data_IF_885337642661
#
_entry.id   IF_885337642661
#
_cell.length_a   1.000
_cell.length_b   1.000
_cell.length_c   1.000
_cell.angle_alpha   90.00
_cell.angle_beta   90.00
_cell.angle_gamma   90.00
#
_symmetry.space_group_name_H-M   'P 1'
#
loop_
_entity.id
_entity.type
_entity.pdbx_description
1 polymer ?
#
# COMPACT_ATOMS: atom_id res chain seq x y z
N UNK A 1 -25.30 9.11 30.27
CA UNK A 1 -26.13 7.89 29.57
C UNK A 1 -24.79 6.55 29.64
N UNK A 2 -25.98 5.88 30.14
CA UNK A 2 -25.20 4.03 30.41
C UNK A 2 -25.23 3.76 28.64
N UNK A 3 -24.09 3.00 28.34
CA UNK A 3 -24.03 2.16 27.03
C UNK A 3 -24.93 1.35 27.13
N UNK A 4 -25.96 1.42 26.57
CA UNK A 4 -26.84 0.37 26.44
C UNK A 4 -26.40 -0.13 25.01
N UNK A 5 -26.66 -1.59 25.19
CA UNK A 5 -26.31 -2.36 23.82
C UNK A 5 -27.25 -3.02 23.25
N UNK A 6 -27.81 -1.76 22.07
CA UNK A 6 -29.38 -1.87 21.89
C UNK A 6 -28.79 -3.28 20.35
N UNK A 7 -27.58 -4.32 20.75
CA UNK A 7 -27.80 -4.88 19.61
C UNK A 7 -27.59 -6.15 20.40
N UNK A 8 -27.84 -6.16 21.76
CA UNK A 8 -27.97 -6.97 22.64
C UNK A 8 -28.87 -8.88 22.04
N UNK A 9 -30.03 -8.32 21.87
CA UNK A 9 -30.62 -9.12 21.63
C UNK A 9 -30.64 -10.08 19.97
N UNK A 10 -29.77 -8.82 19.15
CA UNK A 10 -28.98 -10.18 17.66
C UNK A 10 -28.10 -11.02 18.13
N UNK A 11 -27.16 -10.48 19.21
CA UNK A 11 -26.02 -11.03 19.21
C UNK A 11 -26.33 -12.77 20.17
N UNK A 12 -27.33 -12.45 21.38
CA UNK A 12 -28.01 -13.66 21.67
C UNK A 12 -28.56 -15.01 20.47
N UNK A 13 -29.06 -14.73 19.38
CA UNK A 13 -29.08 -15.45 18.34
C UNK A 13 -28.04 -16.41 17.50
N UNK A 14 -26.67 -15.60 18.05
CA UNK A 14 -25.72 -16.64 17.54
C UNK A 14 -25.67 -18.05 17.67
N UNK A 15 -25.49 -19.13 16.94
CA UNK A 15 -25.46 -19.83 16.86
C UNK A 15 -24.07 -20.89 16.97
N UNK A 16 -23.04 -20.12 16.96
CA UNK A 16 -21.85 -20.05 17.28
C UNK A 16 -21.11 -19.23 17.95
N UNK A 17 -19.53 -19.54 18.44
CA UNK A 17 -18.86 -19.09 19.25
C UNK A 17 -18.26 -17.35 18.64
N UNK A 18 -18.23 -16.79 19.48
CA UNK A 18 -18.45 -15.39 18.90
C UNK A 18 -16.31 -15.21 18.91
N UNK A 19 -16.11 -16.09 20.25
CA UNK A 19 -14.67 -15.48 20.67
C UNK A 19 -13.77 -16.10 19.56
N UNK A 20 -13.96 -17.63 18.98
CA UNK A 20 -13.29 -18.89 18.17
C UNK A 20 -13.57 -17.82 16.89
N UNK A 21 -14.46 -17.04 16.52
CA UNK A 21 -14.94 -16.49 15.08
C UNK A 21 -13.63 -15.93 14.80
N UNK A 22 -13.71 -14.75 15.91
CA UNK A 22 -12.64 -13.58 16.17
C UNK A 22 -10.97 -14.63 15.76
N UNK A 23 -10.78 -15.34 16.30
CA UNK A 23 -9.73 -16.27 16.11
C UNK A 23 -9.52 -16.80 14.66
N UNK A 24 -10.28 -17.41 13.85
CA UNK A 24 -10.51 -17.65 12.70
C UNK A 24 -10.78 -16.47 11.86
N UNK A 25 -11.09 -15.30 12.22
CA UNK A 25 -10.74 -14.23 11.30
C UNK A 25 -9.55 -13.56 11.24
N UNK A 26 -8.80 -13.39 12.68
CA UNK A 26 -7.49 -12.91 12.90
C UNK A 26 -6.29 -13.83 12.28
N UNK A 27 -6.64 -15.28 11.98
CA UNK A 27 -5.59 -16.41 11.36
C UNK A 27 -4.70 -17.16 12.24
N UNK A 28 -5.03 -16.16 13.94
CA UNK A 28 -4.21 -16.89 15.22
C UNK A 28 -4.49 -15.56 15.98
N UNK A 29 -4.26 -16.88 17.39
CA UNK A 29 -4.39 -16.23 18.70
C UNK A 29 -3.73 -15.24 18.43
N UNK A 30 -2.27 -15.08 18.76
CA UNK A 30 -1.61 -14.30 18.20
C UNK A 30 -1.68 -12.69 17.66
N UNK A 31 -2.05 -13.27 16.49
CA UNK A 31 -2.35 -12.38 15.60
C UNK A 31 -3.71 -11.37 16.24
N UNK A 32 -4.91 -12.24 17.00
CA UNK A 32 -6.00 -11.25 17.59
C UNK A 32 -5.29 -11.10 18.46
N UNK A 33 -4.50 -11.14 19.64
CA UNK A 33 -3.91 -10.02 20.83
C UNK A 33 -3.19 -9.01 20.36
N UNK A 34 -2.09 -9.14 19.75
CA UNK A 34 -1.63 -8.21 18.91
C UNK A 34 -2.60 -7.22 18.52
N UNK A 35 -3.94 -7.42 16.96
CA UNK A 35 -4.74 -6.25 16.73
C UNK A 35 -5.05 -5.97 17.63
N UNK A 36 -5.75 -6.41 18.63
CA UNK A 36 -7.00 -6.17 19.60
C UNK A 36 -6.52 -5.00 20.27
N UNK A 37 -5.26 -5.59 21.18
CA UNK A 37 -4.10 -4.54 21.57
C UNK A 37 -4.00 -2.96 21.16
N UNK A 38 -3.79 -3.11 19.75
CA UNK A 38 -3.34 -1.65 19.01
C UNK A 38 -3.85 -1.62 18.42
N UNK A 39 -5.59 -2.06 18.48
CA UNK A 39 -6.56 -1.09 18.24
C UNK A 39 -7.10 -0.02 19.26
N UNK A 40 -7.17 -0.86 20.76
CA UNK A 40 -7.48 -0.11 21.58
C UNK A 40 -6.57 1.42 21.93
N UNK A 41 -5.04 0.79 21.61
CA UNK A 41 -3.82 2.04 21.62
C UNK A 41 -4.35 3.18 20.69
N UNK A 42 -4.58 2.97 19.66
CA UNK A 42 -4.92 3.52 18.53
C UNK A 42 -6.63 4.25 19.16
N UNK A 43 -7.38 3.62 19.81
CA UNK A 43 -9.08 4.51 19.94
C UNK A 43 -8.68 5.09 20.94
N UNK A 44 -7.69 4.96 22.01
CA UNK A 44 -7.99 5.71 23.39
C UNK A 44 -6.70 6.78 23.08
N UNK A 45 -6.16 7.29 22.26
CA UNK A 45 -5.51 8.27 21.56
C UNK A 45 -5.69 9.01 20.96
N UNK A 46 -6.43 10.65 21.94
CA UNK A 46 -6.80 11.86 21.45
C UNK A 46 -6.08 11.99 20.22
N UNK A 47 -4.79 12.02 19.55
CA UNK A 47 -4.00 12.32 18.77
C UNK A 47 -4.64 11.75 17.16
N UNK A 48 -5.09 10.58 17.08
CA UNK A 48 -5.36 9.20 15.88
C UNK A 48 -6.97 9.38 16.42
N UNK A 49 -7.66 10.28 16.70
CA UNK A 49 -8.70 11.13 16.32
C UNK A 49 -8.58 11.26 14.88
N UNK A 50 -10.39 10.54 14.41
CA UNK A 50 -10.54 10.74 12.92
C UNK A 50 -12.25 10.84 12.94
N UNK A 51 -12.79 11.15 13.24
CA UNK A 51 -14.16 11.73 13.46
C UNK A 51 -14.29 12.71 13.00
N UNK A 52 -13.49 14.11 12.76
CA UNK A 52 -13.74 15.47 11.64
C UNK A 52 -12.99 15.14 10.99
N UNK A 53 -12.31 14.24 10.22
CA UNK A 53 -11.39 14.72 8.88
C UNK A 53 -12.23 14.97 7.73
N UNK A 54 -13.43 14.62 7.65
CA UNK A 54 -14.53 15.20 6.71
C UNK A 54 -14.50 16.71 6.76
N UNK A 55 -14.72 17.55 7.62
CA UNK A 55 -14.50 18.56 8.15
C UNK A 55 -13.16 19.60 7.82
N UNK A 56 -11.90 18.74 7.70
CA UNK A 56 -10.62 19.49 7.44
C UNK A 56 -10.23 19.96 5.92
N UNK A 57 -9.97 21.30 5.67
CA UNK A 57 -9.48 21.68 4.22
C UNK A 57 -8.17 20.33 4.22
N UNK A 58 -7.81 20.68 2.09
CA UNK A 58 -6.65 20.13 2.27
C UNK A 58 -5.27 20.10 2.79
N UNK A 59 -5.35 21.71 3.58
CA UNK A 59 -3.67 21.87 4.05
C UNK A 59 -3.99 21.30 5.76
N UNK A 60 -4.91 21.62 6.36
CA UNK A 60 -5.36 21.28 7.79
C UNK A 60 -5.06 19.15 7.60
N UNK A 61 -5.87 18.85 6.79
CA UNK A 61 -5.84 17.47 6.98
C UNK A 61 -4.49 17.13 7.08
N UNK A 62 -3.54 17.41 5.87
CA UNK A 62 -2.09 17.00 5.17
C UNK A 62 -1.61 17.56 6.82
N UNK A 63 -1.30 18.47 7.13
CA UNK A 63 -0.58 18.89 8.65
C UNK A 63 -1.58 17.71 9.36
N UNK A 64 -2.28 17.65 10.16
CA UNK A 64 -3.07 16.44 10.94
C UNK A 64 -2.76 14.95 10.78
N UNK A 65 -1.83 14.80 8.71
CA UNK A 65 -1.37 13.52 8.67
C UNK A 65 0.17 13.69 8.89
N UNK A 66 0.62 14.53 8.99
CA UNK A 66 2.16 14.32 9.15
C UNK A 66 2.53 14.68 10.95
N UNK A 67 1.34 15.39 11.52
CA UNK A 67 0.92 14.73 12.88
C UNK A 67 1.04 13.85 13.54
N UNK A 68 0.42 13.16 12.88
CA UNK A 68 -0.42 11.45 13.10
C UNK A 68 1.04 10.89 12.79
N UNK A 69 1.45 10.93 11.83
CA UNK A 69 2.65 10.15 11.11
C UNK A 69 3.85 10.42 12.81
N UNK A 70 3.89 11.59 13.00
CA UNK A 70 5.12 11.77 13.58
C UNK A 70 4.72 11.17 15.10
N UNK A 71 3.47 11.15 15.71
CA UNK A 71 3.30 10.84 16.98
C UNK A 71 2.95 9.72 16.53
N UNK A 72 2.85 8.73 15.99
CA UNK A 72 3.27 7.07 15.52
C UNK A 72 4.26 6.89 15.96
N UNK A 73 5.25 7.41 15.15
CA UNK A 73 6.46 7.05 15.33
C UNK A 73 7.32 7.26 16.38
N UNK A 74 6.79 8.28 17.40
CA UNK A 74 7.22 8.64 19.05
C UNK A 74 6.41 7.27 19.76
N UNK A 75 5.40 7.00 19.66
CA UNK A 75 4.28 6.14 20.10
C UNK A 75 5.42 4.75 20.05
N UNK A 76 6.01 4.33 18.63
CA UNK A 76 6.62 3.53 18.73
C UNK A 76 8.01 3.24 19.40
N UNK A 77 8.54 4.45 19.11
CA UNK A 77 9.68 4.17 19.95
C UNK A 77 9.56 3.79 21.72
N UNK A 78 8.79 5.01 22.16
CA UNK A 78 8.39 4.69 23.39
C UNK A 78 7.82 3.44 23.82
N UNK A 79 7.16 2.83 23.20
CA UNK A 79 6.15 1.59 23.91
C UNK A 79 7.32 0.74 23.04
N UNK A 80 8.30 0.75 22.27
CA UNK A 80 9.10 -0.30 22.09
C UNK A 80 8.20 -1.47 20.96
N UNK A 81 7.86 -0.72 20.45
CA UNK A 81 6.99 -2.01 19.06
C UNK A 81 7.92 -2.73 18.21
N UNK A 82 7.41 -3.90 18.22
CA UNK A 82 7.82 -4.91 16.81
C UNK A 82 7.47 -4.28 15.41
N UNK A 83 8.16 -4.56 14.53
CA UNK A 83 8.19 -4.12 13.22
C UNK A 83 6.57 -4.69 13.32
N UNK A 84 5.52 -5.65 13.22
CA UNK A 84 4.40 -6.14 13.52
C UNK A 84 3.43 -5.18 14.20
N UNK A 85 3.77 -5.11 15.43
CA UNK A 85 2.76 -4.09 15.59
C UNK A 85 2.59 -3.02 15.95
N UNK A 86 3.93 -2.05 15.12
CA UNK A 86 4.01 -0.84 14.52
C UNK A 86 3.14 -1.28 13.38
N UNK A 87 3.12 -1.70 12.39
CA UNK A 87 1.94 -2.13 10.90
C UNK A 87 0.66 -2.22 11.67
N UNK A 88 0.43 -3.02 12.72
CA UNK A 88 -0.62 -2.64 13.18
C UNK A 88 -1.44 -1.44 13.67
N UNK A 89 -0.35 -0.82 14.49
CA UNK A 89 -0.65 0.86 14.77
C UNK A 89 -0.85 1.42 13.77
N UNK A 90 -0.14 1.47 12.49
CA UNK A 90 -0.26 2.67 10.98
C UNK A 90 -1.77 1.89 10.69
N UNK A 91 -2.39 0.69 10.30
CA UNK A 91 -2.99 0.40 10.01
C UNK A 91 -4.29 0.60 10.49
N UNK A 92 -4.66 0.83 12.15
CA UNK A 92 -5.64 1.33 13.06
C UNK A 92 -5.88 2.69 12.70
N UNK A 93 -4.68 3.31 12.65
CA UNK A 93 -4.48 4.73 12.21
C UNK A 93 -5.56 5.13 11.51
N UNK A 94 -5.55 4.18 10.18
CA UNK A 94 -6.14 4.59 8.98
C UNK A 94 -6.69 5.77 8.43
N UNK A 95 -5.19 6.26 7.89
CA UNK A 95 -5.48 7.69 7.36
C UNK A 95 -4.32 6.97 6.41
N UNK A 96 -4.44 7.22 4.67
CA UNK A 96 -3.24 7.35 4.54
C UNK A 96 -2.48 8.31 4.20
N UNK A 97 -0.85 8.06 4.44
CA UNK A 97 0.16 8.39 4.46
C UNK A 97 1.20 8.19 4.24
N UNK A 98 2.55 9.00 3.62
CA UNK A 98 3.72 8.80 2.96
C UNK A 98 4.51 7.98 3.42
N UNK A 99 4.24 7.13 5.17
CA UNK A 99 4.73 6.31 5.45
C UNK A 99 4.60 4.81 4.79
N UNK A 100 3.34 4.67 4.38
CA UNK A 100 2.45 3.34 3.55
C UNK A 100 3.71 3.22 2.46
N UNK A 101 4.08 4.28 1.81
CA UNK A 101 4.89 3.52 0.53
C UNK A 101 6.31 3.82 0.80
N UNK A 102 6.76 4.66 2.26
CA UNK A 102 7.94 4.37 3.08
C UNK A 102 8.32 3.24 3.32
N UNK A 103 7.71 2.51 4.17
CA UNK A 103 7.37 0.71 4.27
C UNK A 103 7.04 0.03 3.24
N UNK A 104 6.08 0.17 2.67
CA UNK A 104 5.36 -0.47 1.41
C UNK A 104 5.90 -0.97 0.38
N UNK A 105 6.75 0.19 -0.36
CA UNK A 105 7.38 0.07 -1.33
C UNK A 105 8.81 0.72 -1.35
N UNK A 106 8.75 1.49 -0.53
CA UNK A 106 10.83 2.01 -0.69
C UNK A 106 11.64 1.10 -0.30
N UNK A 107 11.65 0.75 0.65
CA UNK A 107 12.24 -0.12 1.18
C UNK A 107 12.52 -1.43 1.04
N UNK A 108 10.96 -2.43 0.49
CA UNK A 108 11.18 -3.43 -0.35
C UNK A 108 11.89 -3.46 -1.78
N UNK A 109 11.98 -2.11 -2.20
CA UNK A 109 12.48 -1.95 -3.25
C UNK A 109 13.61 -2.04 -3.38
N UNK A 110 14.39 -1.65 -2.59
CA UNK A 110 15.96 -1.24 -2.35
C UNK A 110 16.47 -2.93 -1.44
N UNK A 111 15.58 -3.76 -0.61
CA UNK A 111 15.41 -5.13 -0.61
C UNK A 111 15.61 -6.04 -1.66
N UNK A 112 15.00 -5.88 -2.30
CA UNK A 112 14.36 -6.55 -3.53
C UNK A 112 15.80 -6.57 -4.68
N UNK A 113 16.06 -5.49 -4.86
CA UNK A 113 16.88 -5.06 -5.96
C UNK A 113 18.04 -4.44 -6.02
N UNK A 114 18.63 -4.14 -4.76
CA UNK A 114 20.15 -3.60 -4.49
C UNK A 114 20.75 -5.21 -3.91
N UNK A 115 22.08 -4.28 -3.87
CA UNK A 115 23.52 -5.45 -3.08
C UNK A 115 23.33 -5.14 -1.72
N UNK A 116 23.96 -6.15 -1.54
CA UNK A 116 23.99 -5.85 0.06
C UNK A 116 25.27 -5.20 0.87
N UNK A 117 25.98 -4.14 -0.16
CA UNK A 117 26.56 -2.99 -0.34
C UNK A 117 25.69 -1.41 0.26
N UNK A 118 24.53 -1.71 -0.80
CA UNK A 118 23.50 -1.03 -1.10
C UNK A 118 22.38 -1.24 0.12
N UNK A 119 22.21 -2.65 0.60
CA UNK A 119 21.98 -2.35 1.58
C UNK A 119 22.30 -1.98 2.63
N UNK A 120 23.55 -2.13 3.25
CA UNK A 120 24.21 -1.53 4.43
C UNK A 120 24.43 0.27 4.66
N UNK A 121 23.91 0.65 2.97
CA UNK A 121 24.13 1.95 3.28
C UNK A 121 22.69 2.92 3.52
N UNK A 122 21.86 1.84 2.46
CA UNK A 122 20.28 2.89 2.53
C UNK A 122 19.42 2.11 3.33
N UNK A 123 19.34 0.86 3.54
CA UNK A 123 18.31 0.59 4.23
C UNK A 123 18.40 0.75 6.11
N UNK A 124 19.75 1.00 6.96
CA UNK A 124 19.92 1.38 8.21
C UNK A 124 19.06 3.14 8.13
N UNK A 125 19.30 3.66 7.43
CA UNK A 125 18.90 5.38 7.20
C UNK A 125 17.35 5.57 6.95
N UNK A 126 16.79 4.02 6.05
CA UNK A 126 15.40 4.19 5.59
C UNK A 126 14.63 3.69 7.11
N UNK A 127 14.88 2.81 7.62
CA UNK A 127 14.87 1.86 8.97
C UNK A 127 14.24 2.98 10.13
N UNK A 128 15.51 3.67 10.34
CA UNK A 128 16.15 5.12 11.14
C UNK A 128 15.22 6.61 11.08
N UNK A 129 14.03 6.78 9.94
CA UNK A 129 13.55 7.36 9.22
C UNK A 129 14.57 8.79 8.72
N UNK A 130 15.74 8.52 8.98
CA UNK A 130 16.89 9.45 8.75
C UNK A 130 16.62 10.01 7.39
N UNK A 131 16.08 8.84 6.49
CA UNK A 131 15.74 9.16 5.14
C UNK A 131 14.36 9.12 4.99
N UNK A 132 13.10 9.83 3.93
CA UNK A 132 12.00 9.50 3.84
C UNK A 132 11.93 9.23 2.51
N UNK A 133 11.91 7.57 1.85
CA UNK A 133 11.37 7.77 0.55
C UNK A 133 10.18 7.75 -0.01
N UNK A 134 9.80 7.56 -1.12
CA UNK A 134 8.87 6.84 -2.37
C UNK A 134 8.96 5.71 -3.38
N UNK A 135 8.51 5.33 -4.34
CA UNK A 135 8.71 4.78 -5.14
C UNK A 135 8.01 5.38 -6.42
N UNK A 136 8.63 5.77 -7.06
CA UNK A 136 8.80 6.87 -8.25
C UNK A 136 9.11 5.92 -9.50
N UNK A 137 7.47 5.18 -9.72
CA UNK A 137 7.26 4.64 -11.22
C UNK A 137 6.23 4.85 -12.23
N UNK A 138 5.27 5.13 -11.56
CA UNK A 138 4.47 6.01 -12.96
C UNK A 138 4.81 7.33 -13.39
N UNK A 139 4.26 7.43 -14.47
CA UNK A 139 4.46 8.32 -15.02
C UNK A 139 2.96 9.00 -15.72
N UNK A 140 3.12 10.73 -16.42
CA UNK A 140 1.46 11.18 -17.03
C UNK A 140 1.45 9.98 -17.96
N UNK A 141 2.41 9.53 -18.92
CA UNK A 141 2.07 8.84 -20.40
C UNK A 141 1.95 7.24 -19.76
N UNK A 142 2.43 6.89 -19.02
CA UNK A 142 2.93 5.60 -18.87
C UNK A 142 2.86 5.12 -17.42
N UNK A 143 1.63 4.59 -16.82
CA UNK A 143 1.28 3.14 -15.82
C UNK A 143 1.57 1.98 -15.88
N UNK A 144 0.34 1.16 -16.68
CA UNK A 144 0.27 0.33 -16.77
C UNK A 144 1.44 -0.71 -17.59
N UNK A 145 1.51 -0.27 -18.60
CA UNK A 145 2.68 -0.22 -19.71
C UNK A 145 4.15 0.36 -19.13
N UNK A 146 4.42 -0.53 -17.97
CA UNK A 146 5.59 0.15 -17.23
C UNK A 146 6.72 -0.22 -18.21
N UNK A 147 7.22 -0.95 -19.45
CA UNK A 147 8.01 -0.66 -20.47
C UNK A 147 8.23 0.29 -21.09
N UNK A 148 6.75 1.13 -21.21
CA UNK A 148 6.80 2.36 -21.95
C UNK A 148 7.48 3.30 -21.27
N UNK A 149 7.47 3.79 -19.88
CA UNK A 149 8.47 4.61 -19.54
C UNK A 149 9.54 5.32 -20.01
N UNK A 150 9.39 6.70 -20.06
CA UNK A 150 10.40 8.38 -20.81
C UNK A 150 11.13 8.25 -20.15
N UNK A 151 11.10 8.67 -18.96
CA UNK A 151 12.48 8.77 -18.08
C UNK A 151 13.49 8.37 -18.31
N UNK A 152 14.82 8.52 -18.62
CA UNK A 152 15.70 8.21 -19.39
C UNK A 152 16.95 7.98 -17.76
N UNK A 153 17.71 6.91 -17.48
CA UNK A 153 19.04 7.13 -16.86
C UNK A 153 20.36 6.97 -18.02
N UNK A 154 20.53 7.78 -18.10
CA UNK A 154 21.92 7.60 -19.30
C UNK A 154 23.73 8.06 -18.22
N UNK A 155 23.76 6.67 -18.32
CA UNK A 155 25.62 6.51 -17.55
C UNK A 155 26.74 7.21 -18.48
N UNK A 156 27.03 8.13 -18.15
CA UNK A 156 28.78 9.07 -18.22
C UNK A 156 29.63 8.79 -17.45
N UNK A 157 30.58 7.79 -18.42
CA UNK A 157 31.61 6.89 -17.79
C UNK A 157 32.98 7.98 -17.35
N UNK A 158 32.77 9.21 -17.93
CA UNK A 158 33.74 10.60 -17.45
C UNK A 158 33.18 11.22 -15.95
N UNK A 159 32.39 10.92 -15.10
CA UNK A 159 32.21 11.27 -14.24
C UNK A 159 31.48 9.87 -13.24
N UNK A 160 31.84 8.77 -13.60
CA UNK A 160 31.01 7.40 -12.89
C UNK A 160 29.82 8.09 -11.96
N UNK A 161 28.55 8.70 -13.28
CA UNK A 161 27.27 9.15 -12.70
C UNK A 161 26.16 8.51 -14.19
N UNK A 162 25.04 8.49 -13.60
CA UNK A 162 23.99 8.23 -14.07
C UNK A 162 23.22 9.76 -13.99
N UNK A 163 22.50 10.32 -15.83
CA UNK A 163 22.07 11.44 -15.55
C UNK A 163 20.87 11.05 -16.10
N UNK A 164 19.84 11.40 -14.92
CA UNK A 164 18.50 11.22 -15.13
C UNK A 164 17.97 12.23 -15.68
N UNK A 165 17.07 11.88 -16.33
CA UNK A 165 16.28 13.01 -17.17
C UNK A 165 14.52 12.97 -17.55
N UNK A 166 13.94 13.88 -17.37
CA UNK A 166 12.39 14.08 -17.93
C UNK A 166 12.65 14.32 -19.70
N UNK A 167 12.07 13.63 -20.67
CA UNK A 167 12.81 14.36 -21.75
C UNK A 167 11.20 15.21 -22.22
N UNK A 168 10.17 14.78 -22.02
CA UNK A 168 8.81 14.85 -22.05
C UNK A 168 7.94 15.66 -21.22
N UNK A 169 6.73 16.24 -21.35
CA UNK A 169 6.17 16.60 -20.07
C UNK A 169 5.27 15.16 -19.83
N UNK A 170 5.39 14.14 -21.02
CA UNK A 170 5.04 13.24 -20.57
C UNK A 170 5.67 12.20 -19.67
N UNK A 171 6.44 12.11 -19.86
CA UNK A 171 7.58 11.56 -19.15
C UNK A 171 7.83 12.05 -17.27
N UNK A 172 7.10 12.99 -16.69
CA UNK A 172 6.98 13.57 -15.40
C UNK A 172 6.10 12.24 -14.85
N UNK A 173 6.69 12.17 -13.87
CA UNK A 173 6.69 11.02 -12.63
C UNK A 173 5.22 11.67 -11.98
N UNK A 174 4.17 10.42 -12.10
CA UNK A 174 2.80 10.94 -11.50
C UNK A 174 2.05 10.16 -10.88
N UNK A 175 1.75 10.56 -9.49
CA UNK A 175 0.54 9.50 -8.75
C UNK A 175 1.84 9.05 -7.58
N UNK A 176 3.10 8.67 -7.30
CA UNK A 176 3.88 8.33 -6.27
C UNK A 176 3.24 9.12 -4.52
N UNK A 177 2.98 8.48 -4.03
CA UNK A 177 2.57 8.82 -2.75
C UNK A 177 3.56 9.09 -1.81
N UNK A 178 3.73 10.05 -1.10
CA UNK A 178 4.19 10.82 -0.86
C UNK A 178 5.61 11.52 -1.09
N UNK A 179 5.32 11.39 -2.37
CA UNK A 179 6.72 12.21 -3.00
C UNK A 179 6.20 13.77 -3.30
N UNK A 180 5.06 14.45 -3.07
CA UNK A 180 4.49 15.59 -3.60
C UNK A 180 5.00 16.58 -2.58
N UNK A 181 5.63 16.11 -1.44
CA UNK A 181 5.89 17.25 -0.20
C UNK A 181 6.78 16.23 0.47
N UNK A 182 6.71 15.25 0.92
CA UNK A 182 7.05 15.05 2.40
C UNK A 182 8.91 14.03 2.02
N UNK A 183 9.07 12.77 0.74
CA UNK A 183 9.96 12.59 0.69
C UNK A 183 10.97 13.13 0.32
N UNK A 184 11.87 12.68 0.83
CA UNK A 184 13.87 13.87 0.38
C UNK A 184 14.32 12.55 -0.57
N UNK A 185 13.68 11.27 -0.85
CA UNK A 185 14.91 10.36 -1.63
C UNK A 185 13.28 9.46 -2.46
N UNK A 186 13.61 8.93 -3.64
CA UNK A 186 12.77 8.19 -4.46
C UNK A 186 13.89 6.66 -5.01
N UNK A 187 12.97 5.94 -5.00
CA UNK A 187 13.29 4.77 -5.88
C UNK A 187 12.86 5.07 -7.01
N UNK A 188 13.59 5.92 -8.43
CA UNK A 188 13.05 6.23 -9.74
C UNK A 188 13.29 5.27 -10.70
N UNK A 189 11.89 4.63 -11.46
CA UNK A 189 12.24 3.64 -12.53
C UNK A 189 12.62 5.06 -13.67
N UNK A 190 13.73 4.34 -14.81
CA UNK A 190 14.03 4.63 -15.70
C UNK A 190 14.55 4.36 -16.63
N UNK A 191 14.49 4.55 -18.04
CA UNK A 191 15.43 3.73 -18.86
C UNK A 191 16.83 3.38 -19.17
N UNK A 192 17.23 2.69 -18.54
CA UNK A 192 18.77 2.70 -18.28
C UNK A 192 19.53 2.48 -19.94
N UNK A 193 20.15 3.81 -19.75
CA UNK A 193 20.85 3.79 -20.92
C UNK A 193 22.45 3.93 -21.14
N UNK A 194 23.27 3.07 -21.63
CA UNK A 194 25.00 3.39 -21.41
C UNK A 194 25.64 3.10 -22.97
N UNK A 195 26.18 3.65 -23.37
CA UNK A 195 26.92 3.86 -24.72
C UNK A 195 25.74 4.17 -25.94
N UNK A 196 25.46 3.66 -26.69
CA UNK A 196 24.58 3.60 -27.58
C UNK A 196 23.30 2.62 -27.44
N UNK A 197 23.04 2.42 -25.99
CA UNK A 197 22.30 0.79 -26.16
C UNK A 197 20.77 1.30 -24.92
N UNK A 198 19.72 0.51 -24.90
CA UNK A 198 19.11 0.85 -23.96
C UNK A 198 18.91 -0.44 -23.47
N UNK A 199 18.64 -0.51 -22.24
CA UNK A 199 18.97 -1.84 -21.67
C UNK A 199 17.56 -1.78 -20.71
N UNK A 200 16.46 -1.07 -20.54
CA UNK A 200 14.80 -1.17 -20.15
C UNK A 200 15.18 -0.59 -18.96
N UNK A 201 13.90 -0.66 -18.24
CA UNK A 201 13.34 -0.01 -17.22
C UNK A 201 14.01 -0.64 -16.02
N UNK A 202 15.05 0.17 -15.40
CA UNK A 202 15.63 0.07 -14.18
C UNK A 202 15.20 1.28 -13.09
N UNK A 203 15.93 0.81 -11.92
CA UNK A 203 15.37 1.59 -10.23
C UNK A 203 16.88 2.28 -10.08
N UNK A 204 16.41 3.25 -10.02
CA UNK A 204 17.58 4.19 -9.13
C UNK A 204 17.68 5.01 -8.17
N UNK A 205 18.33 4.93 -7.37
CA UNK A 205 18.10 5.93 -5.69
C UNK A 205 18.29 7.57 -5.98
N UNK A 206 17.30 8.13 -5.79
CA UNK A 206 17.35 9.81 -6.40
C UNK A 206 17.16 10.02 -5.03
N UNK A 207 18.13 11.46 -4.57
CA UNK A 207 17.76 12.13 -3.54
C UNK A 207 17.29 13.66 -4.00
N UNK A 208 15.93 14.14 -3.95
CA UNK A 208 15.11 14.48 -4.08
C UNK A 208 14.74 16.19 -3.15
N UNK A 209 15.21 16.16 -2.48
CA UNK A 209 15.25 17.24 -1.27
C UNK A 209 16.98 17.09 -0.27
N UNK A 210 16.96 18.75 -0.23
CA UNK A 210 17.71 18.66 1.06
C UNK A 210 17.43 18.31 2.23
N UNK A 211 18.14 16.98 3.08
CA UNK A 211 18.18 16.91 4.52
C UNK A 211 17.75 18.05 5.59
N UNK A 212 18.31 19.31 5.54
CA UNK A 212 18.71 20.51 6.39
C UNK A 212 17.32 21.20 6.17
N UNK A 213 17.30 21.62 4.95
CA UNK A 213 16.18 22.41 4.78
C UNK A 213 14.82 22.29 3.90
N UNK A 214 15.01 20.79 3.49
CA UNK A 214 13.61 19.72 2.75
C UNK A 214 13.62 20.84 1.07
N UNK A 215 14.49 21.42 0.89
CA UNK A 215 14.27 22.36 -0.66
C UNK A 215 14.47 21.08 -1.37
N UNK A 216 13.76 21.36 -3.08
CA UNK A 216 13.97 20.20 -4.10
C UNK A 216 15.56 20.64 -4.16
N UNK A 217 16.29 19.80 -4.75
CA UNK A 217 17.69 20.09 -5.27
C UNK A 217 17.45 20.66 -6.39
N UNK A 218 18.90 21.09 -6.90
CA UNK A 218 19.45 21.35 -8.86
C UNK A 218 18.18 20.69 -9.47
N UNK A 219 18.32 21.08 -10.38
CA UNK A 219 17.21 20.33 -11.68
C UNK A 219 16.32 19.49 -11.02
N UNK A 220 15.37 19.63 -10.09
CA UNK A 220 13.98 18.84 -9.56
C UNK A 220 12.98 19.58 -9.19
N UNK A 221 12.16 19.18 -9.88
CA UNK A 221 10.95 20.18 -9.63
C UNK A 221 9.59 18.55 -9.30
N UNK A 222 9.15 18.90 -8.05
CA UNK A 222 8.48 18.41 -7.48
C UNK A 222 7.26 18.75 -7.03
N UNK A 223 6.32 18.20 -6.44
CA UNK A 223 4.85 18.70 -6.27
C UNK A 223 3.25 18.23 -5.85
N UNK A 224 2.26 18.30 -5.72
CA UNK A 224 1.58 17.43 -5.16
C UNK A 224 0.13 17.48 -6.44
N UNK A 225 0.18 16.58 -7.08
CA UNK A 225 -1.36 16.33 -7.75
C UNK A 225 -2.50 17.12 -8.30
N UNK A 226 -2.91 17.14 -6.68
CA UNK A 226 -4.03 18.10 -6.40
C UNK A 226 -5.23 16.66 -5.71
N UNK A 227 -6.64 17.76 -5.42
CA UNK A 227 -7.24 16.95 -5.02
C UNK A 227 -7.77 15.54 -5.51
N UNK A 228 -7.97 14.77 -5.06
CA UNK A 228 -8.75 13.28 -5.53
C UNK A 228 -10.33 12.83 -4.42
N UNK A 229 -10.64 11.66 -5.39
CA UNK A 229 -12.06 11.25 -5.10
C UNK A 229 -12.34 11.26 -2.92
N UNK A 230 -13.25 11.80 -3.02
CA UNK A 230 -13.95 11.25 -1.63
C UNK A 230 -13.45 12.19 -0.36
N UNK A 231 -14.25 12.68 0.55
CA UNK A 231 -13.84 13.48 1.96
C UNK A 231 -12.44 13.08 2.57
N UNK A 232 -11.82 13.71 2.95
CA UNK A 232 -10.53 13.00 3.31
C UNK A 232 -10.16 12.30 2.98
N UNK A 233 -10.51 10.71 3.12
CA UNK A 233 -10.38 9.39 1.53
C UNK A 233 -8.69 9.68 1.37
N UNK A 234 -7.74 9.47 0.09
CA UNK A 234 -6.94 9.54 -0.13
C UNK A 234 -6.15 10.83 -0.32
N UNK A 235 -7.01 12.35 0.14
CA UNK A 235 -6.32 14.02 0.16
C UNK A 235 -5.44 14.03 1.32
N UNK A 236 -5.52 12.61 2.57
CA UNK A 236 -4.70 12.91 3.21
C UNK A 236 -2.80 12.55 2.67
N UNK A 237 -2.82 11.75 1.71
CA UNK A 237 -1.57 11.46 1.03
C UNK A 237 -0.90 12.50 -0.21
N UNK A 238 0.03 13.32 -0.12
CA UNK A 238 0.83 14.00 -0.95
C UNK A 238 1.17 13.00 -2.50
N UNK A 239 0.33 12.81 -3.14
CA UNK A 239 0.38 12.19 -4.36
C UNK A 239 1.41 13.17 -5.27
N UNK A 240 2.31 13.25 -6.00
CA UNK A 240 3.51 13.89 -6.55
C UNK A 240 3.22 13.70 -7.67
N UNK A 241 3.94 14.81 -8.65
CA UNK A 241 4.54 14.87 -9.83
C UNK A 241 6.27 15.22 -9.88
N UNK A 242 6.84 14.09 -10.09
CA UNK A 242 8.45 15.01 -10.69
C UNK A 242 9.13 14.54 -11.46
N UNK A 243 9.54 15.99 -11.95
CA UNK A 243 10.42 15.75 -13.14
C UNK A 243 11.92 16.24 -13.15
N UNK A 244 12.71 15.57 -13.90
CA UNK A 244 14.50 16.23 -13.60
C UNK A 244 15.12 16.34 -14.89
N UNK A 245 15.38 17.53 -14.71
CA UNK A 245 16.59 18.14 -15.78
C UNK A 245 17.98 18.03 -15.73
N UNK A 246 18.40 17.00 -16.23
CA UNK A 246 19.84 16.38 -16.05
C UNK A 246 20.31 15.86 -14.99
N UNK A 247 19.66 15.75 -13.87
CA UNK A 247 20.06 15.20 -12.25
C UNK A 247 20.86 14.17 -12.15
N UNK A 248 22.52 15.05 -11.97
CA UNK A 248 23.28 14.06 -12.06
C UNK A 248 23.71 12.98 -10.11
N UNK A 249 23.12 11.94 -10.49
CA UNK A 249 23.37 11.01 -9.62
C UNK A 249 24.78 10.20 -9.58
N UNK A 250 25.57 9.35 -8.42
CA UNK A 250 26.55 8.43 -8.90
C UNK A 250 26.16 6.88 -9.17
N UNK A 251 27.55 6.67 -10.02
CA UNK A 251 26.35 5.27 -10.76
C UNK A 251 26.30 3.98 -9.44
N UNK A 252 26.79 4.23 -8.55
CA UNK A 252 26.22 3.14 -7.03
C UNK A 252 24.50 3.64 -6.49
N UNK A 253 24.31 4.58 -7.16
CA UNK A 253 22.84 4.65 -6.79
C UNK A 253 21.82 3.60 -7.73
N UNK A 254 22.05 3.22 -8.69
CA UNK A 254 21.48 2.39 -9.87
C UNK A 254 21.64 0.92 -8.79
N UNK A 255 20.33 0.50 -8.33
CA UNK A 255 20.12 -0.76 -7.94
C UNK A 255 20.33 -2.21 -8.42
N UNK A 256 21.54 -2.64 -7.73
CA UNK A 256 22.61 -3.66 -8.90
C UNK A 256 22.68 -5.00 -8.84
N UNK A 257 21.19 -5.47 -8.39
CA UNK A 257 21.30 -6.51 -7.51
C UNK A 257 21.03 -8.08 -8.92
N UNK A 258 20.41 -7.60 -9.48
CA UNK A 258 19.88 -8.20 -11.12
C UNK A 258 20.72 -7.84 -12.16
N UNK A 259 21.26 -6.62 -12.11
CA UNK A 259 22.27 -6.21 -13.64
C UNK A 259 22.58 -4.87 -12.81
N UNK A 260 24.36 -4.90 -13.54
CA UNK A 260 25.12 -4.19 -13.36
C UNK A 260 25.65 -3.08 -14.33
N UNK A 261 26.26 -2.23 -13.91
CA UNK A 261 26.92 -1.38 -14.94
C UNK A 261 28.45 -0.76 -14.15
N UNK A 262 29.40 -1.46 -15.12
CA UNK A 262 30.66 -1.41 -14.31
C UNK A 262 31.45 -0.04 -14.89
N UNK A 263 32.39 0.36 -14.16
CA UNK A 263 32.59 1.66 -14.41
C UNK A 263 33.13 2.20 -15.64
N UNK A 264 33.51 1.03 -16.81
CA UNK A 264 33.76 1.41 -18.32
C UNK A 264 32.37 1.25 -18.70
N UNK A 265 31.53 1.34 -18.17
CA UNK A 265 30.04 1.73 -18.58
C UNK A 265 29.26 0.67 -19.52
N UNK A 266 30.12 -0.96 -19.16
CA UNK A 266 29.39 -2.24 -19.87
C UNK A 266 28.36 -2.38 -18.47
N UNK A 267 26.79 -2.68 -19.64
CA UNK A 267 26.07 -3.80 -18.95
C UNK A 267 25.94 -5.04 -18.75
N UNK A 268 26.19 -5.54 -17.49
CA UNK A 268 26.50 -6.88 -17.46
C UNK A 268 25.12 -7.66 -16.07
N UNK A 269 24.58 -8.93 -16.68
CA UNK A 269 23.37 -9.34 -15.87
C UNK A 269 24.47 -10.24 -14.43
N UNK A 270 23.86 -9.57 -13.85
CA UNK A 270 24.21 -10.66 -12.40
C UNK A 270 24.04 -11.84 -12.48
N UNK A 271 24.70 -12.83 -11.99
CA UNK A 271 24.08 -14.35 -11.70
C UNK A 271 22.76 -14.52 -10.76
N UNK A 272 22.92 -13.30 -10.33
CA UNK A 272 20.98 -13.62 -9.68
C UNK A 272 19.92 -13.38 -10.48
N UNK A 273 19.06 -14.24 -10.56
CA UNK A 273 17.80 -14.52 -11.59
C UNK A 273 17.08 -13.38 -11.71
N UNK A 274 16.93 -12.42 -12.84
CA UNK A 274 15.70 -11.45 -12.83
C UNK A 274 14.54 -11.85 -12.11
N UNK A 275 14.23 -13.08 -12.61
CA UNK A 275 13.12 -13.55 -12.00
C UNK A 275 12.74 -12.97 -10.14
N UNK A 276 14.01 -12.84 -9.60
CA UNK A 276 13.65 -12.69 -7.95
C UNK A 276 12.79 -11.67 -7.63
N UNK A 277 12.68 -10.14 -8.75
CA UNK A 277 11.96 -9.42 -8.91
C UNK A 277 10.32 -9.22 -8.82
N UNK A 278 10.00 -10.89 -9.08
CA UNK A 278 8.72 -10.88 -8.96
C UNK A 278 8.09 -11.38 -7.92
N UNK A 279 9.27 -11.23 -6.92
CA UNK A 279 8.98 -11.57 -5.59
C UNK A 279 8.08 -10.66 -4.88
N UNK A 280 8.36 -9.51 -5.32
CA UNK A 280 8.11 -8.24 -3.95
C UNK A 280 6.72 -7.94 -4.96
N UNK A 281 6.21 -8.43 -6.21
CA UNK A 281 5.00 -8.02 -6.62
C UNK A 281 4.08 -9.14 -6.34
N UNK A 282 4.87 -10.29 -6.00
CA UNK A 282 3.68 -11.56 -5.42
C UNK A 282 3.58 -10.74 -4.02
N UNK A 283 4.67 -10.28 -3.67
CA UNK A 283 4.38 -10.20 -1.83
C UNK A 283 2.87 -8.90 -1.95
N UNK A 284 3.30 -7.45 -2.75
CA UNK A 284 1.94 -6.74 -3.19
C UNK A 284 0.90 -7.51 -3.37
N UNK A 285 1.08 -7.93 -4.46
CA UNK A 285 -0.54 -8.09 -5.03
C UNK A 285 -1.08 -9.54 -3.57
N UNK A 286 -0.75 -9.81 -2.70
CA UNK A 286 -0.81 -10.45 -1.43
C UNK A 286 -1.79 -10.00 -0.57
N UNK A 287 -0.83 -8.46 -0.08
CA UNK A 287 -1.45 -8.03 0.36
C UNK A 287 -2.24 -7.09 0.12
N UNK A 288 -2.79 -6.63 -0.73
CA UNK A 288 -4.06 -6.16 -1.88
C UNK A 288 -5.09 -6.80 -1.26
N UNK A 289 -5.20 -8.13 -1.74
CA UNK A 289 -6.14 -9.01 -1.73
C UNK A 289 -6.43 -8.93 0.20
N UNK A 290 -5.92 -9.37 1.12
CA UNK A 290 -6.27 -9.04 2.55
C UNK A 290 -6.49 -7.76 2.75
N UNK A 291 -5.96 -6.78 1.97
CA UNK A 291 -6.85 -5.49 2.30
C UNK A 291 -8.29 -5.44 1.50
N UNK A 292 -8.67 -5.62 0.84
CA UNK A 292 -9.98 -6.42 0.20
C UNK A 292 -10.69 -7.05 1.18
N UNK A 293 -10.39 -7.76 1.71
CA UNK A 293 -11.24 -8.35 2.30
C UNK A 293 -11.04 -7.66 3.76
N UNK A 294 -10.74 -6.42 4.05
CA UNK A 294 -10.63 -5.92 5.36
C UNK A 294 -11.75 -5.21 5.20
N UNK A 295 -11.31 -4.33 3.86
CA UNK A 295 -12.62 -3.04 3.64
C UNK A 295 -13.94 -3.05 3.29
N UNK A 296 -14.06 -4.23 2.61
CA UNK A 296 -15.09 -5.27 2.76
C UNK A 296 -15.80 -5.50 3.84
N UNK A 297 -15.29 -5.88 4.74
CA UNK A 297 -15.58 -6.44 5.89
C UNK A 297 -16.21 -5.16 6.52
N UNK A 298 -15.25 -4.10 7.05
CA UNK A 298 -15.86 -2.84 7.55
C UNK A 298 -17.50 -2.12 7.19
N UNK A 299 -17.14 -2.09 5.55
CA UNK A 299 -19.17 -2.02 5.40
C UNK A 299 -19.13 -2.86 5.42
N UNK A 300 -19.49 -4.49 5.19
CA UNK A 300 -20.59 -5.59 5.92
C UNK A 300 -20.85 -5.12 7.32
N UNK A 301 -19.44 -5.13 8.03
CA UNK A 301 -20.04 -4.80 9.73
C UNK A 301 -21.24 -3.47 9.56
N UNK A 302 -20.61 -2.46 9.23
CA UNK A 302 -21.53 -1.28 9.01
C UNK A 302 -22.99 -1.24 8.76
N UNK A 303 -22.93 -2.37 7.90
CA UNK A 303 -24.79 -2.38 7.11
C UNK A 303 -25.76 -3.32 7.33
N UNK A 304 -24.34 -4.49 8.12
CA UNK A 304 -25.55 -5.44 8.95
C UNK A 304 -26.07 -5.03 10.39
N UNK A 305 -25.08 -4.28 10.88
CA UNK A 305 -25.56 -3.19 12.14
C UNK A 305 -26.54 -2.54 12.30
N UNK A 306 -26.46 -1.51 10.84
CA UNK A 306 -27.97 -0.64 10.63
C UNK A 306 -28.84 -1.50 10.19
N UNK A 307 -28.83 -2.50 9.17
CA UNK A 307 -30.16 -3.41 8.96
C UNK A 307 -30.53 -3.75 10.12
N UNK A 308 -29.67 -4.31 11.25
CA UNK A 308 -30.45 -4.95 12.05
C UNK A 308 -31.05 -3.75 13.44
N UNK A 309 -30.60 -2.40 12.93
CA UNK A 309 -31.44 -1.36 13.78
C UNK A 309 -32.68 -0.97 13.16
N UNK A 310 -32.33 -0.59 11.82
CA UNK A 310 -33.19 -0.03 10.92
C UNK A 310 -34.54 -0.72 10.72
N UNK A 311 -35.61 -0.10 11.70
CA UNK A 311 -37.13 -0.97 11.57
C UNK A 311 -37.93 0.42 9.79
N UNK A 312 -38.31 -0.28 9.03
CA UNK A 312 -39.09 0.27 7.89
C UNK A 312 -40.33 -1.11 7.07
N UNK A 313 -41.09 -0.20 7.20
CA UNK A 313 -42.40 -1.60 6.74
C UNK A 313 -42.69 -2.28 7.61
N UNK A 314 -43.38 -3.11 7.13
CA UNK A 314 -44.23 -4.50 7.74
C UNK A 314 -44.74 -4.48 9.30
N UNK A 315 -45.13 -3.57 9.41
CA UNK A 315 -46.32 -3.22 10.45
C UNK A 315 -47.46 -4.05 10.27
N UNK A 316 -47.13 -5.35 11.62
CA UNK A 316 -48.27 -5.91 11.85
C UNK A 316 -49.08 -5.89 12.94
N UNK A 317 -50.47 -5.52 12.73
CA UNK A 317 -51.49 -5.93 14.21
C UNK A 317 -51.30 -3.99 14.82
N UNK A 318 -50.49 -3.10 14.61
CA UNK A 318 -49.99 -2.33 14.93
C UNK A 318 -48.85 -2.32 15.91
N UNK A 319 -48.03 -3.64 15.47
CA UNK A 319 -46.82 -3.47 16.32
C UNK A 319 -45.06 -3.36 15.58
N UNK A 320 -44.20 -3.08 16.13
CA UNK A 320 -43.11 -2.58 15.69
C UNK A 320 -42.50 -3.00 14.23
N UNK A 321 -42.48 -1.81 13.19
CA UNK A 321 -41.73 -2.05 12.08
C UNK A 321 -41.07 -3.42 11.76
N UNK A 322 -41.24 -3.79 10.35
CA UNK A 322 -40.09 -4.69 10.57
C UNK A 322 -38.61 -4.55 10.73
N UNK A 323 -37.34 -5.22 10.95
CA UNK A 323 -36.36 -4.79 10.97
C UNK A 323 -36.03 -4.88 9.39
N UNK A 324 -34.84 -4.26 8.72
CA UNK A 324 -34.82 -4.18 7.46
C UNK A 324 -33.68 -5.25 6.74
N UNK A 325 -32.98 -6.05 7.95
CA UNK A 325 -32.44 -7.32 7.34
C UNK A 325 -33.41 -8.36 7.55
N UNK A 326 -35.00 -8.72 7.67
CA UNK A 326 -35.79 -9.28 7.56
C UNK A 326 -35.69 -9.98 5.97
N UNK A 327 -35.92 -8.93 5.48
CA UNK A 327 -36.49 -8.29 3.92
C UNK A 327 -35.45 -9.52 3.16
N UNK A 328 -36.10 -10.40 2.45
CA UNK A 328 -35.19 -11.62 1.05
C UNK A 328 -33.91 -10.59 0.52
N UNK A 329 -34.98 -8.99 -0.40
CA UNK A 329 -33.94 -8.59 -0.93
C UNK A 329 -32.93 -8.10 -0.41
N UNK A 330 -33.01 -7.70 1.09
CA UNK A 330 -31.48 -6.92 1.98
C UNK A 330 -30.78 -8.68 2.52
N UNK A 331 -31.41 -8.80 2.80
CA UNK A 331 -30.72 -10.76 2.73
C UNK A 331 -29.49 -11.16 1.30
N UNK A 332 -30.10 -10.84 0.32
CA UNK A 332 -29.87 -11.46 -1.26
C UNK A 332 -28.58 -10.26 -1.44
N UNK A 333 -28.73 -8.94 -1.17
CA UNK A 333 -27.68 -8.10 -1.08
C UNK A 333 -26.47 -8.21 -0.28
N UNK A 334 -26.53 -8.27 1.22
CA UNK A 334 -26.02 -8.36 1.97
C UNK A 334 -24.70 -9.53 2.64
N UNK A 335 -26.14 -10.54 2.30
CA UNK A 335 -25.01 -11.88 2.82
C UNK A 335 -24.58 -12.59 1.90
N UNK A 336 -24.57 -11.88 0.82
CA UNK A 336 -22.94 -12.57 -0.52
C UNK A 336 -21.88 -12.25 -0.24
N UNK A 337 -22.01 -10.52 0.76
CA UNK A 337 -20.86 -10.28 0.35
C UNK A 337 -20.09 -10.07 1.71
N UNK A 338 -21.25 -10.39 3.11
CA UNK A 338 -20.65 -10.84 4.27
C UNK A 338 -19.77 -12.39 3.81
N UNK A 339 -20.30 -13.63 3.02
CA UNK A 339 -19.94 -14.28 2.87
C UNK A 339 -18.06 -14.47 1.39
N UNK A 340 -18.30 -13.42 1.20
CA UNK A 340 -16.78 -12.96 0.19
C UNK A 340 -16.20 -12.42 0.94
N UNK A 341 -16.50 -10.96 1.99
CA UNK A 341 -15.17 -10.90 2.75
C UNK A 341 -14.23 -12.20 3.73
N UNK A 342 -15.25 -13.03 3.94
CA UNK A 342 -14.47 -14.82 4.60
C UNK A 342 -13.68 -15.14 3.90
N UNK A 343 -14.57 -15.48 2.18
CA UNK A 343 -13.83 -15.92 1.09
C UNK A 343 -12.54 -15.08 0.51
N UNK A 344 -12.10 -13.80 0.63
CA UNK A 344 -11.36 -12.97 0.36
C UNK A 344 -10.40 -13.09 2.16
N UNK A 345 -10.57 -13.11 3.05
CA UNK A 345 -9.89 -13.56 3.97
C UNK A 345 -9.09 -14.96 3.82
N UNK A 346 -9.57 -15.59 3.73
CA UNK A 346 -8.81 -17.31 3.48
C UNK A 346 -8.38 -17.14 2.09
N UNK A 347 -8.55 -16.55 0.66
CA UNK A 347 -7.74 -16.83 -0.02
C UNK A 347 -6.33 -15.88 0.24
N UNK A 348 -6.33 -14.66 0.72
CA UNK A 348 -5.62 -13.83 1.35
C UNK A 348 -4.58 -14.57 2.44
N UNK A 349 -5.03 -15.95 3.31
CA UNK A 349 -3.88 -16.63 3.86
C UNK A 349 -3.34 -17.89 2.64
N UNK A 350 -4.04 -18.39 2.16
CA UNK A 350 -3.50 -18.79 1.42
C UNK A 350 -2.27 -18.09 0.34
N UNK A 351 -2.80 -17.34 -0.04
CA UNK A 351 -1.28 -16.64 -0.77
C UNK A 351 -0.77 -16.28 -0.27
N UNK A 352 -0.59 -16.00 1.39
CA UNK A 352 0.86 -16.12 2.37
C UNK A 352 1.21 -16.82 2.07
N UNK A 353 0.75 -18.68 2.24
CA UNK A 353 1.61 -19.58 1.61
C UNK A 353 1.99 -19.39 0.16
N UNK A 354 1.10 -19.17 -0.21
CA UNK A 354 1.90 -19.29 -1.67
C UNK A 354 3.27 -18.01 -2.10
N UNK A 355 3.22 -16.98 -1.58
CA UNK A 355 4.31 -16.10 -1.46
C UNK A 355 5.71 -16.66 -0.42
N UNK A 356 5.44 -17.70 0.38
CA UNK A 356 6.09 -18.17 1.24
C UNK A 356 7.24 -19.64 0.30
N UNK A 357 6.14 -20.36 -0.36
CA UNK A 357 6.54 -21.45 -1.22
C UNK A 357 7.41 -20.70 -2.24
N UNK A 358 6.55 -19.88 -3.12
CA UNK A 358 7.62 -18.81 -4.56
C UNK A 358 8.88 -19.01 -3.95
N UNK A 359 9.21 -18.00 -3.09
CA UNK A 359 10.04 -17.50 -2.48
C UNK A 359 11.04 -18.39 -2.36
N UNK A 360 10.98 -19.80 -1.39
CA UNK A 360 11.65 -20.72 -1.33
C UNK A 360 12.32 -21.47 -2.09
N UNK A 361 11.60 -21.43 -3.46
CA UNK A 361 11.66 -22.27 -4.68
C UNK A 361 12.89 -21.05 -5.64
N UNK A 362 12.48 -20.06 -5.74
CA UNK A 362 13.04 -18.63 -6.04
C UNK A 362 14.51 -18.77 -5.44
N UNK A 363 15.32 -18.99 -4.07
CA UNK A 363 16.21 -19.25 -3.23
C UNK A 363 17.17 -20.85 -3.50
N UNK A 364 16.41 -21.49 -4.55
CA UNK A 364 16.76 -22.96 -4.88
C UNK A 364 16.91 -22.72 -6.85
N UNK A 365 16.63 -21.43 -6.80
CA UNK A 365 16.47 -21.13 -8.64
C UNK A 365 15.18 -22.37 -9.07
N UNK A 366 14.16 -22.43 -8.68
CA UNK A 366 13.16 -23.08 -9.25
C UNK A 366 12.10 -21.92 -9.42
N UNK A 367 12.30 -21.97 -10.96
CA UNK A 367 11.42 -21.09 -11.24
C UNK A 367 9.90 -21.65 -11.77
N UNK A 368 9.38 -23.02 -11.98
CA UNK A 368 8.65 -23.81 -12.71
C UNK A 368 7.07 -23.65 -12.01
N UNK A 369 6.70 -22.93 -10.90
CA UNK A 369 5.56 -22.52 -10.30
C UNK A 369 5.71 -20.52 -10.78
N UNK A 370 6.19 -20.16 -11.49
CA UNK A 370 6.47 -18.66 -11.02
C UNK A 370 5.57 -18.17 -12.30
N UNK A 371 4.88 -18.89 -13.59
CA UNK A 371 4.06 -18.61 -14.10
C UNK A 371 2.53 -18.30 -13.85
N UNK A 372 2.58 -19.74 -12.61
CA UNK A 372 0.83 -19.80 -12.38
C UNK A 372 0.88 -19.01 -10.93
N UNK A 373 2.08 -18.69 -10.41
CA UNK A 373 2.13 -17.62 -9.13
C UNK A 373 1.60 -16.06 -9.63
N UNK A 374 2.22 -15.46 -11.01
CA UNK A 374 1.93 -14.89 -11.36
C UNK A 374 0.69 -13.96 -11.91
N UNK A 375 -0.09 -15.67 -12.52
CA UNK A 375 -1.37 -15.86 -12.92
C UNK A 375 -2.59 -15.38 -11.90
N UNK A 376 -2.02 -16.17 -10.94
CA UNK A 376 -2.85 -16.49 -10.07
C UNK A 376 -3.18 -15.52 -8.81
N UNK A 377 -2.20 -14.52 -8.82
CA UNK A 377 -2.05 -13.31 -7.91
C UNK A 377 -2.47 -12.10 -8.61
N UNK A 378 -2.34 -12.21 -10.22
CA UNK A 378 -2.54 -10.52 -10.79
C UNK A 378 -4.49 -11.20 -10.80
N UNK A 379 -5.15 -12.11 -11.01
CA UNK A 379 -6.39 -12.29 -10.92
C UNK A 379 -7.22 -12.65 -9.86
N UNK A 380 -6.70 -12.95 -8.73
CA UNK A 380 -7.25 -12.55 -7.36
C UNK A 380 -7.19 -11.08 -6.73
N UNK A 381 -6.00 -10.33 -7.21
CA UNK A 381 -6.21 -8.86 -6.92
C UNK A 381 -6.88 -8.50 -7.84
N UNK A 382 -7.20 -8.50 -8.92
CA UNK A 382 -8.01 -8.50 -9.45
C UNK A 382 -9.62 -8.31 -9.52
N UNK A 383 -10.01 -9.88 -9.14
CA UNK A 383 -11.08 -10.26 -8.58
C UNK A 383 -11.81 -9.29 -7.22
N UNK A 384 -11.03 -9.57 -6.14
CA UNK A 384 -10.99 -9.19 -5.10
C UNK A 384 -11.21 -7.75 -5.07
N UNK A 385 -10.67 -7.27 -5.37
CA UNK A 385 -10.51 -5.44 -5.57
C UNK A 385 -11.73 -4.96 -6.37
N UNK A 386 -12.26 -5.68 -7.19
CA UNK A 386 -13.34 -5.19 -8.46
C UNK A 386 -14.73 -5.41 -7.17
N UNK A 387 -14.93 -7.03 -6.95
CA UNK A 387 -15.73 -7.02 -5.84
C UNK A 387 -15.73 -6.07 -4.86
N UNK A 388 -14.61 -5.97 -4.03
CA UNK A 388 -14.62 -5.10 -3.02
C UNK A 388 -14.94 -3.65 -3.04
N UNK A 389 -15.21 -2.80 -4.19
CA UNK A 389 -15.49 -1.77 -5.04
C UNK A 389 -16.76 -1.90 -5.50
N UNK A 390 -17.42 -2.72 -5.61
CA UNK A 390 -18.94 -2.52 -5.90
C UNK A 390 -19.85 -2.59 -5.00
N UNK A 391 -19.37 -2.99 -3.58
CA UNK A 391 -19.82 -3.03 -2.68
C UNK A 391 -20.16 -1.51 -1.84
N UNK A 392 -19.44 -1.07 -2.45
CA UNK A 392 -19.41 0.50 -1.60
C UNK A 392 -20.35 1.58 -2.83
N UNK A 393 -20.02 1.53 -3.81
CA UNK A 393 -21.06 1.57 -5.22
C UNK A 393 -22.05 1.03 -5.63
N UNK A 394 -23.00 1.77 -5.53
CA UNK A 394 -24.63 0.66 -5.86
C UNK A 394 -25.35 0.61 -7.21
N UNK A 395 -23.96 -0.38 -7.64
CA UNK A 395 -24.76 -0.93 -9.06
C UNK A 395 -25.03 -2.29 -9.51
N UNK A 396 -25.99 -2.67 -9.31
CA UNK A 396 -26.29 -3.97 -9.87
C UNK A 396 -25.63 -4.13 -11.23
N UNK A 397 -24.70 -4.47 -11.02
CA UNK A 397 -23.74 -5.30 -12.09
C UNK A 397 -24.32 -6.79 -12.94
N UNK A 398 -25.05 -7.16 -14.06
CA UNK A 398 -25.34 -8.09 -14.04
C UNK A 398 -24.58 -8.96 -15.00
N UNK A 399 -24.01 -9.60 -13.67
CA UNK A 399 -22.98 -11.04 -14.37
C UNK A 399 -23.88 -11.72 -13.67
N UNK A 400 -24.76 -12.13 -14.61
CA UNK A 400 -25.12 -13.46 -14.59
C UNK A 400 -24.58 -14.44 -16.57
#
# INVERSE_FOLDING_TARGET
MEALDYHAEERRKAEFDLEEMKIVWAGSRQNYEISDRMARLVASDPVFRKDNRTMLSRKDLFKDTLRKAAHAWKRIIELRLSEEEAHMLRSYVDQPAFTDLHWGMFIPAIKGQGTEEQHEKWLPMAYKMQIIGCYAQTELGHGSNVQGLETTATFDPQTDEFVIHSPTLTSSKWWPGGLGKVSTHAVVYARLITGAQDHGVHGFIVQLRSLDDHSPLPGITVGDIGMKFGSGAYNSMDNGLLRFDHVRIPRNQMLMRVSQVTREGKFVQSDVPRQLVYGTMVYVRQTIVSDASCALARAVCIATRYSAVRRQFGSQNGGPETQVIDYKTQQSRLFPLLASAYAFRFVGEWLKWLYTDVTQRLQASDFSTLPEAHACTAGLKSMTTSVTAVCYFYQPSPLL
#
